data_IF_000702625957
#
_entry.id   IF_000702625957
#
_cell.length_a   1.000
_cell.length_b   1.000
_cell.length_c   1.000
_cell.angle_alpha   90.00
_cell.angle_beta   90.00
_cell.angle_gamma   90.00
#
_symmetry.space_group_name_H-M   'P 1'
#
loop_
_entity.id
_entity.type
_entity.pdbx_description
1 polymer ?
#
# COMPACT_ATOMS: atom_id res chain seq x y z
N UNK A 1 2.74 -10.57 -7.72
CA UNK A 1 3.12 -8.74 -6.96
C UNK A 1 3.53 -8.93 -5.63
N UNK A 2 3.41 -9.72 -4.92
CA UNK A 2 3.99 -9.11 -3.70
C UNK A 2 5.42 -9.49 -3.38
N UNK A 3 5.91 -10.57 -3.95
CA UNK A 3 7.24 -10.96 -3.93
C UNK A 3 8.13 -9.50 -4.48
N UNK A 4 7.68 -9.22 -5.80
CA UNK A 4 8.09 -8.24 -6.00
C UNK A 4 8.47 -6.53 -4.86
N UNK A 5 7.42 -5.95 -4.41
CA UNK A 5 6.95 -5.59 -3.19
C UNK A 5 8.27 -5.87 -2.21
N UNK A 6 8.00 -6.75 -1.57
CA UNK A 6 8.87 -7.69 -0.82
C UNK A 6 10.57 -7.44 -1.17
N UNK A 7 11.33 -7.24 -2.44
CA UNK A 7 12.16 -7.29 -2.79
C UNK A 7 13.01 -5.90 -2.95
N UNK A 8 11.67 -5.02 -3.04
CA UNK A 8 12.51 -3.72 -3.24
C UNK A 8 12.67 -2.43 -1.68
N UNK A 9 11.17 -3.11 -0.92
CA UNK A 9 10.86 -2.46 0.48
C UNK A 9 12.02 -3.00 1.47
N UNK A 10 12.52 -4.26 1.42
CA UNK A 10 13.13 -5.26 2.17
C UNK A 10 12.58 -4.81 3.94
N UNK A 11 11.29 -4.90 3.86
CA UNK A 11 10.55 -4.62 5.40
C UNK A 11 11.28 -5.84 6.36
N UNK A 12 11.34 -4.95 7.64
CA UNK A 12 11.88 -5.72 8.60
C UNK A 12 10.67 -7.14 9.03
N UNK A 13 11.20 -7.98 9.58
CA UNK A 13 10.34 -9.11 10.32
C UNK A 13 9.59 -8.46 11.44
N UNK A 14 8.32 -8.64 11.53
CA UNK A 14 7.06 -8.18 12.05
C UNK A 14 6.22 -7.08 11.59
N UNK A 15 6.38 -7.32 10.36
CA UNK A 15 5.61 -5.98 9.82
C UNK A 15 4.14 -6.80 9.79
N UNK A 16 2.92 -5.45 9.81
CA UNK A 16 1.78 -6.43 9.80
C UNK A 16 1.27 -6.09 8.48
N UNK A 17 0.73 -7.44 7.50
CA UNK A 17 -0.03 -7.07 6.45
C UNK A 17 -1.25 -7.36 6.62
N UNK A 18 -2.37 -6.19 6.21
CA UNK A 18 -3.64 -6.35 6.71
C UNK A 18 -3.71 -6.33 4.98
N UNK A 19 -5.04 -7.55 4.78
CA UNK A 19 -6.02 -7.79 3.77
C UNK A 19 -7.18 -7.55 4.27
N UNK A 20 -8.50 -7.84 3.42
CA UNK A 20 -9.27 -8.36 3.28
C UNK A 20 -9.82 -9.95 3.06
N UNK A 21 -10.26 -10.65 3.04
CA UNK A 21 -10.92 -12.26 3.17
C UNK A 21 -11.37 -12.48 1.99
N UNK A 22 -10.31 -11.84 0.84
CA UNK A 22 -10.17 -12.34 -0.60
C UNK A 22 -9.71 -13.87 -0.60
N UNK A 23 -10.28 -14.80 -1.69
CA UNK A 23 -9.91 -16.27 -1.58
C UNK A 23 -7.85 -16.01 -1.60
N UNK A 24 -7.68 -15.14 -2.45
CA UNK A 24 -5.91 -15.14 -2.86
C UNK A 24 -5.24 -14.52 -1.63
N UNK A 25 -5.77 -13.95 -0.35
CA UNK A 25 -4.97 -13.62 0.61
C UNK A 25 -5.46 -14.79 1.89
N UNK A 26 -6.37 -15.72 1.72
CA UNK A 26 -6.80 -16.71 2.35
C UNK A 26 -6.12 -18.03 2.13
N UNK A 27 -5.31 -17.77 0.81
CA UNK A 27 -4.56 -19.39 0.17
C UNK A 27 -3.48 -19.79 1.06
N UNK A 28 -3.16 -20.57 1.39
CA UNK A 28 -1.68 -21.08 2.10
C UNK A 28 -0.31 -20.80 1.16
N UNK A 29 -0.58 -20.30 0.26
CA UNK A 29 1.00 -19.78 -0.75
C UNK A 29 0.90 -18.51 -0.57
N UNK A 30 0.02 -17.76 0.20
CA UNK A 30 -0.15 -16.45 0.47
C UNK A 30 0.61 -16.58 2.09
N UNK A 31 -0.09 -16.93 3.19
CA UNK A 31 0.02 -17.48 4.35
C UNK A 31 1.51 -17.45 4.63
N UNK A 32 1.89 -18.80 3.90
CA UNK A 32 3.03 -19.68 3.82
C UNK A 32 4.39 -17.96 3.24
N UNK A 33 4.10 -17.57 2.70
CA UNK A 33 4.88 -16.39 2.26
C UNK A 33 4.97 -15.61 3.26
N UNK A 34 4.23 -14.92 3.96
CA UNK A 34 4.30 -13.88 5.22
C UNK A 34 4.84 -14.95 6.02
N UNK A 35 4.89 -16.20 6.38
CA UNK A 35 5.56 -16.58 7.22
C UNK A 35 7.29 -16.92 7.19
N UNK A 36 7.40 -17.10 6.22
CA UNK A 36 8.75 -17.31 5.55
C UNK A 36 9.77 -15.76 5.83
N UNK A 37 9.13 -14.58 5.62
CA UNK A 37 9.05 -13.24 6.15
C UNK A 37 8.91 -12.81 7.31
N UNK A 38 8.36 -13.88 7.81
CA UNK A 38 8.31 -13.40 9.37
C UNK A 38 7.22 -12.17 9.69
N UNK A 39 6.35 -12.10 8.78
CA UNK A 39 5.24 -11.07 8.73
C UNK A 39 4.01 -11.53 9.17
N UNK A 40 3.23 -10.46 9.87
CA UNK A 40 1.77 -11.13 10.67
C UNK A 40 1.01 -10.19 9.72
N UNK A 41 -0.06 -11.67 9.47
CA UNK A 41 -1.22 -11.62 9.01
C UNK A 41 -2.23 -10.91 10.17
N UNK A 42 -2.75 -9.87 9.36
CA UNK A 42 -3.91 -9.08 9.68
C UNK A 42 -5.05 -9.63 8.63
N UNK A 43 -6.16 -9.72 9.20
CA UNK A 43 -7.49 -9.98 8.00
C UNK A 43 -8.65 -8.94 8.73
N UNK A 44 -9.88 -8.61 7.65
CA UNK A 44 -10.93 -7.69 8.24
C UNK A 44 -11.61 -8.94 8.62
N UNK A 45 -12.66 -8.65 9.75
CA UNK A 45 -13.30 -9.26 10.22
C UNK A 45 -14.91 -9.69 9.30
N UNK A 46 -15.53 -10.34 9.19
CA UNK A 46 -16.24 -11.22 8.66
C UNK A 46 -17.71 -10.43 8.45
N UNK A 47 -18.17 -9.61 6.92
CA UNK A 47 -18.78 -8.92 6.90
C UNK A 47 -18.80 -6.96 7.46
N UNK A 48 -17.39 -6.64 7.83
CA UNK A 48 -16.68 -5.25 8.43
C UNK A 48 -15.94 -4.85 7.24
N UNK A 49 -16.77 -3.84 6.33
CA UNK A 49 -15.87 -3.48 5.32
C UNK A 49 -14.93 -2.16 5.64
N UNK A 50 -15.34 -1.88 6.63
CA UNK A 50 -14.60 -0.81 7.39
C UNK A 50 -12.90 -0.77 7.66
N UNK A 51 -12.92 -2.13 8.20
CA UNK A 51 -11.94 -2.92 8.29
C UNK A 51 -10.74 -2.61 7.44
N UNK A 52 -10.58 -2.41 6.00
CA UNK A 52 -10.54 -2.34 4.70
C UNK A 52 -10.63 -0.66 4.28
N UNK A 53 -11.09 -0.12 4.91
CA UNK A 53 -11.40 1.48 4.18
C UNK A 53 -10.13 2.54 3.86
N UNK A 54 -9.25 2.49 4.56
CA UNK A 54 -7.81 3.03 4.07
C UNK A 54 -7.54 2.27 2.64
N UNK A 55 -7.16 1.19 2.33
CA UNK A 55 -7.06 0.46 1.01
C UNK A 55 -8.11 1.05 -0.34
N UNK A 56 -9.20 0.91 0.31
CA UNK A 56 -10.34 1.34 -0.76
C UNK A 56 -10.31 3.00 -0.60
N UNK A 57 -9.82 3.81 -0.02
CA UNK A 57 -9.92 5.42 -0.26
C UNK A 57 -8.37 5.86 -1.16
N UNK A 58 -7.07 4.62 -1.09
CA UNK A 58 -6.46 4.61 -2.04
C UNK A 58 -6.77 4.37 -3.29
N UNK A 59 -7.71 3.36 -3.80
CA UNK A 59 -7.95 2.98 -5.00
C UNK A 59 -8.88 3.97 -5.19
N UNK A 60 -10.37 4.65 -4.63
CA UNK A 60 -10.74 5.11 -5.10
C UNK A 60 -10.18 6.66 -5.30
N UNK A 61 -9.56 7.18 -4.80
CA UNK A 61 -8.53 8.16 -5.26
C UNK A 61 -7.64 8.78 -6.56
N UNK A 62 -7.49 7.14 -6.58
CA UNK A 62 -6.42 6.87 -7.87
C UNK A 62 -7.27 7.10 -8.95
N UNK A 63 -8.46 6.32 -8.77
CA UNK A 63 -9.31 6.38 -9.90
C UNK A 63 -10.15 7.33 -10.28
N UNK A 64 -10.42 8.90 -9.52
CA UNK A 64 -10.76 9.48 -9.15
C UNK A 64 -10.18 10.66 -9.83
N UNK A 65 -8.86 10.72 -9.81
CA UNK A 65 -7.68 12.03 -9.61
C UNK A 65 -6.79 11.14 -11.04
N UNK A 66 -6.85 9.77 -11.51
CA UNK A 66 -5.92 9.72 -12.29
C UNK A 66 -6.38 8.96 -13.40
N UNK A 67 -7.42 8.43 -13.30
CA UNK A 67 -7.97 7.23 -14.42
C UNK A 67 -9.13 7.79 -15.11
N UNK A 68 -10.24 7.93 -14.51
CA UNK A 68 -11.28 8.66 -14.78
C UNK A 68 -11.61 9.78 -15.68
N UNK A 69 -12.16 9.79 -16.60
CA UNK A 69 -12.29 10.84 -17.87
C UNK A 69 -10.80 10.70 -18.79
N UNK A 70 -10.26 9.24 -19.23
CA UNK A 70 -9.26 9.29 -19.82
C UNK A 70 -9.74 8.07 -20.74
N UNK A 71 -8.91 8.04 -22.21
CA UNK A 71 -9.78 7.19 -23.03
C UNK A 71 -9.31 6.03 -22.53
N UNK A 72 -9.89 4.69 -23.15
CA UNK A 72 -9.26 3.82 -22.89
C UNK A 72 -7.99 3.37 -23.31
N UNK A 73 -6.86 3.00 -22.73
CA UNK A 73 -5.66 2.67 -22.83
C UNK A 73 -5.25 1.24 -22.88
N UNK A 74 -4.01 0.48 -23.19
CA UNK A 74 -4.08 -0.67 -23.62
C UNK A 74 -3.78 -0.75 -22.32
N UNK A 75 -3.44 -2.65 -21.94
CA UNK A 75 -2.80 -2.90 -20.20
C UNK A 75 -1.61 -2.36 -20.14
N UNK A 76 -0.71 -2.43 -20.81
CA UNK A 76 0.61 -1.95 -20.78
C UNK A 76 0.77 -0.76 -20.85
N UNK A 77 0.08 0.20 -21.49
CA UNK A 77 0.07 1.65 -20.71
C UNK A 77 -0.54 2.01 -19.65
N UNK A 78 -1.58 1.61 -18.82
CA UNK A 78 -2.40 1.89 -17.89
C UNK A 78 -2.09 1.12 -16.33
N UNK A 79 -0.62 0.14 -16.99
CA UNK A 79 0.49 -0.39 -15.76
C UNK A 79 1.07 0.65 -15.63
N UNK A 80 1.98 0.98 -16.51
CA UNK A 80 2.45 2.16 -16.31
C UNK A 80 2.45 3.19 -15.82
N UNK A 81 1.18 3.78 -15.97
CA UNK A 81 0.40 5.27 -15.20
C UNK A 81 -0.15 5.05 -13.73
N UNK A 82 -0.57 3.60 -13.37
CA UNK A 82 -0.63 3.32 -12.24
C UNK A 82 0.81 3.07 -11.36
N UNK A 83 1.76 2.92 -12.00
CA UNK A 83 3.04 2.95 -11.39
C UNK A 83 3.77 4.18 -10.88
N UNK A 84 3.22 5.38 -11.92
CA UNK A 84 3.78 6.49 -12.43
C UNK A 84 2.46 6.98 -10.71
N UNK A 85 1.54 6.93 -11.09
CA UNK A 85 0.82 7.54 -9.62
C UNK A 85 0.93 7.31 -8.69
N UNK A 86 1.15 5.71 -8.47
CA UNK A 86 1.82 4.92 -6.78
C UNK A 86 2.96 5.88 -6.72
N UNK A 87 4.30 5.78 -7.48
CA UNK A 87 5.74 6.10 -7.14
C UNK A 87 6.31 7.47 -6.68
N UNK A 88 5.87 8.90 -8.17
CA UNK A 88 6.07 9.88 -8.49
C UNK A 88 4.82 10.19 -7.66
N UNK A 89 3.83 10.22 -8.08
CA UNK A 89 2.45 11.36 -7.74
C UNK A 89 2.34 11.08 -6.24
N UNK A 90 1.49 9.76 -5.67
CA UNK A 90 0.75 9.51 -4.42
C UNK A 90 1.96 9.55 -3.29
N UNK A 91 3.40 8.59 -3.50
CA UNK A 91 3.97 8.76 -2.17
C UNK A 91 4.85 9.94 -1.69
N UNK A 92 5.26 10.79 -3.13
CA UNK A 92 6.12 11.85 -3.13
C UNK A 92 5.50 13.26 -3.11
N UNK A 93 4.31 13.56 -3.45
CA UNK A 93 3.62 14.64 -4.20
C UNK A 93 2.49 15.24 -3.38
N UNK A 94 1.58 13.80 -3.18
CA UNK A 94 0.01 14.17 -3.27
C UNK A 94 -0.03 14.07 -1.24
N UNK A 95 0.26 15.80 -0.80
CA UNK A 95 -0.57 15.63 0.79
C UNK A 95 -1.40 14.69 1.20
N UNK A 96 -1.37 14.51 2.49
CA UNK A 96 -2.48 13.56 3.04
C UNK A 96 -2.44 14.22 4.51
N UNK A 97 -3.59 15.03 4.77
CA UNK A 97 -4.21 15.59 6.02
C UNK A 97 -3.80 14.29 7.28
N UNK A 98 -4.06 13.41 7.05
CA UNK A 98 -3.90 12.37 8.16
C UNK A 98 -1.96 12.42 8.69
N UNK A 99 -1.41 12.85 7.69
CA UNK A 99 0.22 12.85 7.71
C UNK A 99 0.43 14.27 7.69
N UNK A 100 -0.36 15.26 8.79
CA UNK A 100 -0.14 16.39 8.92
C UNK A 100 0.13 17.40 7.70
N UNK A 101 -0.29 16.78 6.34
CA UNK A 101 -0.09 17.28 4.98
C UNK A 101 1.13 17.34 4.62
N UNK A 102 1.76 16.30 4.76
CA UNK A 102 2.83 15.60 4.11
C UNK A 102 2.62 14.45 3.46
N UNK A 103 3.68 14.43 2.25
CA UNK A 103 3.68 13.20 1.36
C UNK A 103 3.82 11.90 2.09
N UNK A 104 3.32 10.68 1.89
CA UNK A 104 3.91 9.28 2.57
C UNK A 104 5.07 9.15 2.90
N UNK A 105 6.10 9.74 1.61
CA UNK A 105 7.80 9.95 1.96
C UNK A 105 8.42 10.87 2.63
N UNK A 106 7.40 11.68 3.10
CA UNK A 106 8.23 12.62 3.87
C UNK A 106 7.82 12.73 5.17
N UNK A 107 6.40 11.93 5.32
CA UNK A 107 6.18 11.85 6.57
C UNK A 107 7.19 10.77 7.57
N UNK A 108 7.34 9.54 6.51
CA UNK A 108 8.46 8.54 6.16
C UNK A 108 10.01 8.92 7.25
N UNK A 109 10.32 10.23 6.49
CA UNK A 109 11.56 10.36 6.53
C UNK A 109 11.65 11.57 8.32
N UNK A 110 10.50 12.07 8.62
CA UNK A 110 10.30 12.76 9.66
C UNK A 110 10.08 11.59 10.90
N UNK A 111 9.66 10.69 10.64
CA UNK A 111 9.28 9.98 12.28
C UNK A 111 10.79 8.88 11.90
N UNK A 112 11.64 8.60 10.86
CA UNK A 112 13.12 7.62 11.29
C UNK A 112 13.67 8.45 11.44
N UNK A 113 13.58 9.81 11.43
CA UNK A 113 14.49 10.82 12.64
C UNK A 113 14.17 10.96 13.65
N UNK A 114 13.21 10.91 14.16
CA UNK A 114 11.98 10.70 15.41
C UNK A 114 12.91 9.59 16.35
N UNK A 115 12.66 8.18 15.54
CA UNK A 115 13.40 7.14 16.07
C UNK A 115 14.98 6.59 16.35
N UNK A 116 15.44 7.68 15.34
CA UNK A 116 17.24 7.92 15.85
C UNK A 116 17.58 8.89 16.92
N UNK A 117 16.57 9.42 17.30
CA UNK A 117 16.64 10.31 18.33
C UNK A 117 16.00 10.17 19.65
N UNK A 118 15.44 9.02 19.66
CA UNK A 118 15.09 8.52 20.93
C UNK A 118 15.48 7.38 21.34
N UNK A 119 16.67 6.48 20.31
CA UNK A 119 17.51 5.75 21.05
C UNK A 119 19.02 6.21 21.43
#
# INVERSE_FOLDING_TARGET
>A
MAQRVLRLAHPAPGLICHSDRGSQYCSHAYQDLLQEHGFLCSMSRNGECQDNACAETFFHSMKVEWIYGEPLKSRYRMKQEVREYIEVFYNRQRLHSNNGYLSPCDFEKVNQSSFLLSA
#
